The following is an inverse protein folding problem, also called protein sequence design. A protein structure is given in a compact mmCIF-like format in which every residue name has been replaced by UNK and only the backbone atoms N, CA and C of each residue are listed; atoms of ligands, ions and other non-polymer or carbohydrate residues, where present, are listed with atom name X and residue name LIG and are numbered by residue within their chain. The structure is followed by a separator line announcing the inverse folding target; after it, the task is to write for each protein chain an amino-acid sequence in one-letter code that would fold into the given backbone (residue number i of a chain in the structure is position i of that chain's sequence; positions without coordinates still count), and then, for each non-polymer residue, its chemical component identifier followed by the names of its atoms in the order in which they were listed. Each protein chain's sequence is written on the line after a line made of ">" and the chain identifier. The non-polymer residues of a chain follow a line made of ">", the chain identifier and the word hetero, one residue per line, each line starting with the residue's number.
data_IF_059671821848
#
_entry.id   IF_059671821848
#
_cell.length_a   1.000
_cell.length_b   1.000
_cell.length_c   1.000
_cell.angle_alpha   90.00
_cell.angle_beta   90.00
_cell.angle_gamma   90.00
#
_symmetry.space_group_name_H-M   'P 1'
#
loop_
_entity.id
_entity.type
_entity.pdbx_description
1 polymer ?
#
# COMPACT_ATOMS: atom_id res chain seq x y z
N UNK A 1 4.42 -16.76 23.18
CA UNK A 1 4.11 -17.59 21.93
C UNK A 1 3.63 -16.81 20.68
N UNK A 2 4.54 -17.38 19.58
CA UNK A 2 4.17 -16.59 18.20
C UNK A 2 3.00 -16.13 17.61
N UNK A 3 2.65 -15.11 17.69
CA UNK A 3 1.04 -14.77 17.28
C UNK A 3 0.73 -15.64 15.86
N UNK A 4 -0.18 -15.79 15.14
CA UNK A 4 -0.52 -17.09 14.25
C UNK A 4 -0.76 -15.37 13.27
N UNK A 5 -0.09 -15.21 12.28
CA UNK A 5 -0.14 -13.90 11.18
C UNK A 5 -1.21 -14.56 10.02
N UNK A 6 -2.20 -14.54 9.50
CA UNK A 6 -2.90 -14.50 8.77
C UNK A 6 -2.59 -13.62 7.84
N UNK A 7 -2.14 -14.21 6.37
CA UNK A 7 -1.63 -13.67 5.21
C UNK A 7 -2.90 -13.19 4.31
N UNK A 8 -3.98 -14.28 4.17
CA UNK A 8 -4.93 -13.86 2.98
C UNK A 8 -5.93 -14.68 3.71
N UNK A 9 -6.95 -13.85 3.70
CA UNK A 9 -8.60 -14.75 4.00
C UNK A 9 -9.73 -14.06 3.14
N UNK A 10 -9.99 -15.07 2.12
CA UNK A 10 -11.35 -14.66 1.65
C UNK A 10 -12.67 -15.45 2.10
N UNK A 11 -13.82 -14.51 2.31
CA UNK A 11 -15.05 -14.85 2.60
C UNK A 11 -15.84 -14.53 1.73
N UNK A 12 -17.38 -15.54 1.78
CA UNK A 12 -18.21 -15.52 0.35
C UNK A 12 -19.42 -15.78 1.31
N UNK A 13 -20.42 -15.13 0.13
CA UNK A 13 -21.52 -15.58 0.15
C UNK A 13 -22.18 -15.87 -1.06
N UNK A 14 -23.34 -17.21 -0.75
CA UNK A 14 -23.66 -17.51 -2.40
C UNK A 14 -24.92 -17.15 -2.32
N UNK A 15 -25.44 -16.87 -3.81
CA UNK A 15 -27.00 -16.42 -3.78
C UNK A 15 -27.26 -17.32 -4.87
N UNK A 16 -27.79 -18.54 -4.62
CA UNK A 16 -28.25 -19.71 -5.08
C UNK A 16 -29.37 -19.30 -5.93
N UNK A 17 -30.73 -18.27 -5.91
CA UNK A 17 -31.32 -18.02 -6.73
C UNK A 17 -31.44 -17.07 -7.63
N UNK A 18 -30.49 -16.42 -7.54
CA UNK A 18 -30.04 -15.51 -8.61
C UNK A 18 -30.68 -14.05 -7.70
N UNK A 19 -30.66 -14.06 -6.39
CA UNK A 19 -30.85 -12.75 -5.70
C UNK A 19 -30.05 -11.80 -5.86
N UNK A 20 -29.14 -11.68 -6.58
CA UNK A 20 -27.57 -10.74 -6.78
C UNK A 20 -26.98 -11.48 -8.23
N UNK A 21 -26.92 -10.17 -8.67
CA UNK A 21 -26.12 -10.51 -10.35
C UNK A 21 -24.62 -9.97 -10.28
N UNK A 22 -23.94 -10.06 -10.97
CA UNK A 22 -22.82 -9.03 -11.64
C UNK A 22 -23.54 -8.03 -12.22
N UNK A 23 -24.68 -7.72 -13.25
CA UNK A 23 -25.48 -6.51 -13.32
C UNK A 23 -25.68 -5.63 -12.22
N UNK A 24 -26.19 -6.45 -11.39
CA UNK A 24 -26.76 -5.48 -10.05
C UNK A 24 -25.56 -5.20 -9.32
N UNK A 25 -24.12 -5.65 -9.23
CA UNK A 25 -23.25 -5.26 -8.31
C UNK A 25 -22.48 -4.22 -9.18
N UNK A 26 -22.89 -4.00 -10.52
CA UNK A 26 -21.67 -3.00 -11.53
C UNK A 26 -23.06 -2.05 -11.03
N UNK A 27 -24.44 -1.88 -10.83
CA UNK A 27 -25.42 -1.00 -10.91
C UNK A 27 -24.90 -0.47 -9.55
N UNK A 28 -25.31 -1.05 -8.44
CA UNK A 28 -24.70 -0.79 -7.01
C UNK A 28 -23.51 0.25 -6.87
N UNK A 29 -22.26 -0.81 -7.61
CA UNK A 29 -20.96 0.34 -8.23
C UNK A 29 -21.43 1.88 -8.60
N UNK A 30 -21.98 1.67 -9.63
CA UNK A 30 -22.38 2.92 -9.94
C UNK A 30 -23.11 4.69 -9.27
N UNK A 31 -24.16 3.45 -8.22
CA UNK A 31 -24.61 4.07 -7.58
C UNK A 31 -23.81 4.33 -6.57
N UNK A 32 -22.64 4.12 -6.04
CA UNK A 32 -21.36 4.35 -5.12
C UNK A 32 -21.41 3.46 -3.74
N UNK A 33 -22.24 2.52 -4.21
CA UNK A 33 -22.78 1.57 -2.95
C UNK A 33 -21.36 0.72 -2.27
N UNK A 34 -19.98 0.54 -2.97
CA UNK A 34 -18.65 0.57 -3.03
C UNK A 34 -18.01 1.03 -2.25
N UNK A 35 -18.14 2.76 -2.22
CA UNK A 35 -17.40 3.79 -1.63
C UNK A 35 -17.24 3.51 -0.10
N UNK A 36 -16.07 3.54 -0.15
CA UNK A 36 -15.75 3.82 1.29
C UNK A 36 -14.37 4.95 1.19
N UNK A 37 -14.86 5.95 1.43
CA UNK A 37 -13.98 7.55 1.46
C UNK A 37 -13.73 7.41 -0.52
N UNK A 38 -12.54 6.62 -0.89
CA UNK A 38 -12.58 7.09 -2.43
C UNK A 38 -13.14 5.78 -2.75
N UNK A 39 -13.79 6.26 -4.51
CA UNK A 39 -14.12 5.00 -4.92
C UNK A 39 -13.02 4.07 -5.34
N UNK A 40 -13.20 3.04 -4.99
CA UNK A 40 -12.34 1.32 -5.39
C UNK A 40 -12.28 1.37 -7.29
N UNK A 41 -11.89 0.89 -7.55
CA UNK A 41 -11.43 0.05 -9.18
C UNK A 41 -12.73 -0.76 -9.17
N UNK A 42 -12.72 -0.68 -10.97
CA UNK A 42 -13.57 -1.88 -10.99
C UNK A 42 -13.50 -2.57 -12.99
N UNK A 43 -13.35 -3.84 -12.70
CA UNK A 43 -12.93 -4.36 -13.93
C UNK A 43 -14.01 -5.39 -13.74
N UNK A 44 -14.69 -5.02 -15.27
CA UNK A 44 -15.78 -6.23 -15.70
C UNK A 44 -15.07 -7.17 -16.77
N UNK A 45 -14.79 -9.14 -15.77
CA UNK A 45 -14.38 -9.75 -17.05
C UNK A 45 -15.03 -11.23 -17.25
N UNK A 46 -15.00 -11.56 -18.72
CA UNK A 46 -15.84 -12.80 -19.51
C UNK A 46 -15.96 -11.90 -20.59
N UNK A 47 -16.46 -12.77 -21.61
CA UNK A 47 -16.63 -12.25 -22.88
C UNK A 47 -18.24 -11.98 -22.86
N UNK A 48 -19.17 -12.62 -21.54
CA UNK A 48 -20.52 -12.54 -21.60
C UNK A 48 -21.08 -11.38 -21.29
N UNK A 49 -20.13 -10.52 -20.80
CA UNK A 49 -20.42 -8.92 -20.72
C UNK A 49 -20.81 -7.93 -21.59
N UNK A 50 -20.33 -8.53 -22.81
CA UNK A 50 -20.47 -7.98 -24.54
C UNK A 50 -21.36 -8.50 -24.94
N UNK A 51 -21.48 -9.92 -25.26
CA UNK A 51 -22.49 -10.91 -25.90
C UNK A 51 -22.68 -12.30 -25.03
N UNK A 52 -23.73 -12.58 -24.19
CA UNK A 52 -24.18 -13.33 -23.21
C UNK A 52 -23.61 -15.21 -24.56
N UNK A 53 -23.12 -15.87 -24.05
CA UNK A 53 -22.11 -16.44 -24.44
C UNK A 53 -22.63 -17.82 -23.49
N UNK A 54 -23.15 -17.75 -21.93
CA UNK A 54 -22.60 -18.46 -21.68
C UNK A 54 -21.72 -19.07 -20.67
N UNK A 55 -20.36 -18.02 -20.97
CA UNK A 55 -19.34 -18.18 -20.28
C UNK A 55 -19.35 -17.26 -19.07
N UNK A 56 -20.28 -17.15 -18.57
CA UNK A 56 -20.13 -16.40 -17.07
C UNK A 56 -20.00 -14.86 -16.80
N UNK A 57 -20.48 -14.18 -16.36
CA UNK A 57 -19.61 -12.84 -16.00
C UNK A 57 -19.08 -12.53 -14.70
N UNK A 58 -17.83 -12.30 -14.47
CA UNK A 58 -16.87 -11.75 -13.05
C UNK A 58 -16.80 -10.10 -13.00
N UNK A 59 -17.40 -9.45 -11.84
CA UNK A 59 -17.25 -8.32 -11.84
C UNK A 59 -15.96 -7.89 -10.33
N UNK A 60 -14.95 -8.07 -10.91
CA UNK A 60 -13.67 -6.86 -9.28
C UNK A 60 -13.86 -5.89 -9.13
N UNK A 61 -13.87 -5.84 -7.76
CA UNK A 61 -14.29 -4.52 -7.06
C UNK A 61 -12.84 -4.10 -6.34
N UNK A 62 -12.01 -3.03 -6.56
CA UNK A 62 -10.92 -3.26 -5.68
C UNK A 62 -9.91 -3.40 -6.52
N UNK A 63 -8.29 -3.64 -5.99
CA UNK A 63 -7.68 -3.86 -6.59
C UNK A 63 -6.72 -4.94 -5.84
N UNK A 64 -6.22 -5.89 -7.27
CA UNK A 64 -5.17 -7.37 -6.84
C UNK A 64 -3.83 -6.65 -6.06
N UNK A 65 -3.54 -5.21 -5.41
CA UNK A 65 -2.18 -5.29 -4.69
C UNK A 65 -2.76 -4.21 -3.60
N UNK A 66 -4.34 -4.17 -3.17
CA UNK A 66 -5.29 -3.45 -1.92
C UNK A 66 -5.41 -5.06 -0.69
N UNK A 67 -5.43 -4.24 -0.12
CA UNK A 67 -6.29 -4.72 1.16
C UNK A 67 -7.22 -5.78 0.79
N UNK A 68 -8.15 -5.75 0.31
CA UNK A 68 -9.36 -6.38 0.08
C UNK A 68 -9.44 -5.95 -1.58
N UNK A 69 -10.35 -7.10 -1.85
CA UNK A 69 -10.56 -7.34 -3.46
C UNK A 69 -12.29 -8.06 -3.35
N UNK A 70 -13.35 -7.68 -3.69
CA UNK A 70 -14.41 -8.21 -3.93
C UNK A 70 -14.41 -9.18 -5.14
N UNK A 71 -14.75 -10.02 -5.59
CA UNK A 71 -15.16 -10.65 -6.82
C UNK A 71 -17.35 -11.28 -6.69
N UNK A 72 -17.70 -10.69 -8.11
CA UNK A 72 -18.98 -11.34 -7.75
C UNK A 72 -19.17 -11.81 -9.34
N UNK A 73 -19.56 -13.01 -9.16
CA UNK A 73 -19.29 -13.77 -10.25
C UNK A 73 -20.22 -15.02 -10.30
N UNK A 74 -20.82 -15.31 -11.32
CA UNK A 74 -22.01 -16.63 -11.90
C UNK A 74 -20.67 -17.92 -11.61
N UNK A 75 -20.98 -18.27 -10.14
CA UNK A 75 -20.40 -19.36 -9.76
C UNK A 75 -20.98 -20.86 -10.46
N UNK A 76 -22.20 -20.63 -10.91
CA UNK A 76 -22.51 -22.32 -11.43
C UNK A 76 -22.11 -22.12 -12.90
N UNK A 77 -22.11 -21.44 -13.91
CA UNK A 77 -21.72 -21.00 -14.80
C UNK A 77 -20.23 -21.58 -14.95
N UNK A 78 -19.30 -21.02 -13.65
CA UNK A 78 -17.86 -21.22 -13.78
C UNK A 78 -17.37 -22.64 -13.48
N UNK A 79 -18.59 -23.20 -12.74
CA UNK A 79 -18.57 -25.25 -12.87
C UNK A 79 -19.43 -25.66 -13.74
N UNK A 80 -19.70 -25.07 -14.75
CA UNK A 80 -20.12 -25.54 -16.16
C UNK A 80 -21.94 -25.59 -16.18
N UNK A 81 -22.35 -25.36 -15.77
CA UNK A 81 -23.99 -25.32 -15.58
C UNK A 81 -24.55 -23.75 -16.31
N UNK A 82 -24.30 -23.68 -17.15
CA UNK A 82 -24.79 -22.22 -18.12
C UNK A 82 -26.17 -21.76 -17.59
N UNK A 83 -27.10 -22.38 -17.30
CA UNK A 83 -28.33 -22.23 -17.09
C UNK A 83 -28.63 -22.04 -15.76
N UNK A 84 -27.30 -22.22 -14.50
CA UNK A 84 -27.02 -21.76 -13.17
C UNK A 84 -27.23 -20.13 -13.02
N UNK A 85 -28.38 -19.65 -11.58
CA UNK A 85 -28.39 -18.67 -11.16
C UNK A 85 -28.00 -18.16 -9.98
N UNK A 86 -26.58 -19.30 -10.02
CA UNK A 86 -25.63 -19.04 -8.73
C UNK A 86 -24.77 -18.31 -8.75
N UNK A 87 -24.48 -17.04 -8.05
CA UNK A 87 -23.71 -16.34 -7.69
C UNK A 87 -23.44 -16.12 -6.86
N UNK A 88 -21.96 -16.12 -6.92
CA UNK A 88 -20.95 -15.92 -5.44
C UNK A 88 -20.08 -14.57 -5.47
N UNK A 89 -20.90 -14.17 -3.80
CA UNK A 89 -20.32 -12.60 -3.80
C UNK A 89 -19.02 -13.04 -2.68
N UNK A 90 -17.95 -12.44 -3.36
CA UNK A 90 -16.34 -12.80 -2.36
C UNK A 90 -15.86 -11.82 -2.13
N UNK A 91 -15.48 -12.07 -1.23
CA UNK A 91 -13.71 -10.31 -0.65
C UNK A 91 -12.92 -11.27 -0.10
N UNK A 92 -11.98 -10.92 -0.93
CA UNK A 92 -10.55 -11.71 -0.49
C UNK A 92 -9.75 -10.33 0.29
N UNK A 93 -9.08 -10.50 1.38
CA UNK A 93 -8.76 -9.97 2.51
C UNK A 93 -7.29 -10.69 2.58
N UNK A 94 -6.51 -9.21 2.48
CA UNK A 94 -4.78 -9.47 2.23
C UNK A 94 -4.09 -8.55 3.92
N UNK A 95 -2.78 -8.93 4.03
CA UNK A 95 -2.40 -8.35 5.23
C UNK A 95 -1.49 -7.77 4.09
N UNK A 96 -1.33 -6.45 3.36
CA UNK A 96 -0.58 -5.05 3.12
C UNK A 96 -0.78 -4.35 4.00
N UNK A 97 -1.66 -3.32 3.82
CA UNK A 97 -1.79 -2.39 4.79
C UNK A 97 -2.87 -2.89 6.08
N UNK A 98 -3.33 -4.03 6.19
CA UNK A 98 -4.13 -4.61 7.03
C UNK A 98 -3.65 -5.47 7.86
N UNK A 99 -4.21 -5.97 9.39
CA UNK A 99 -4.12 -7.03 9.68
C UNK A 99 -5.32 -7.35 9.76
N UNK A 100 -5.40 -8.88 9.14
CA UNK A 100 -6.62 -9.66 9.32
C UNK A 100 -6.60 -10.51 10.45
N UNK A 101 -7.67 -9.89 11.46
CA UNK A 101 -8.23 -10.79 12.59
C UNK A 101 -8.27 -11.91 12.39
N UNK A 102 -7.92 -12.72 13.51
CA UNK A 102 -8.56 -14.43 13.67
C UNK A 102 -9.36 -14.55 13.70
N UNK A 103 -10.56 -13.86 14.06
CA UNK A 103 -11.91 -13.90 14.38
C UNK A 103 -12.74 -14.10 13.19
N UNK A 104 -11.96 -12.95 12.11
CA UNK A 104 -12.79 -13.46 10.81
C UNK A 104 -13.09 -15.72 10.50
N UNK A 105 -12.20 -16.09 10.82
CA UNK A 105 -12.72 -17.38 10.68
C UNK A 105 -13.76 -17.68 11.37
N UNK A 106 -14.06 -17.37 12.68
CA UNK A 106 -15.19 -17.55 13.58
C UNK A 106 -16.53 -16.79 12.90
N UNK A 107 -16.16 -15.33 12.81
CA UNK A 107 -17.51 -14.32 12.05
C UNK A 107 -17.31 -13.87 10.58
N UNK A 108 -17.32 -15.11 9.52
CA UNK A 108 -16.95 -14.39 8.38
C UNK A 108 -17.84 -13.49 7.47
N UNK A 109 -18.87 -14.14 8.17
CA UNK A 109 -20.18 -13.08 7.47
C UNK A 109 -20.50 -11.31 7.84
N UNK A 110 -19.70 -10.76 9.13
CA UNK A 110 -20.02 -9.91 9.86
C UNK A 110 -18.78 -9.13 8.93
N UNK A 111 -17.73 -10.06 8.67
CA UNK A 111 -16.38 -9.12 7.94
C UNK A 111 -16.68 -8.76 6.52
N UNK A 112 -17.30 -10.06 5.96
CA UNK A 112 -18.38 -9.95 4.61
C UNK A 112 -19.25 -8.63 4.30
N UNK A 113 -19.60 -8.22 5.30
CA UNK A 113 -20.71 -7.30 5.70
C UNK A 113 -20.36 -5.83 6.19
N UNK A 114 -19.01 -6.10 6.59
CA UNK A 114 -18.07 -5.15 6.67
C UNK A 114 -17.22 -4.64 5.73
N UNK A 115 -17.32 -5.18 5.03
CA UNK A 115 -16.20 -4.94 3.93
C UNK A 115 -16.58 -3.92 2.86
N UNK A 116 -17.61 -3.65 2.22
CA UNK A 116 -17.80 -2.61 1.79
C UNK A 116 -19.31 -2.23 2.33
N UNK A 117 -19.90 -0.77 2.21
CA UNK A 117 -20.95 -0.03 2.24
C UNK A 117 -22.46 -1.12 1.59
N UNK A 118 -22.37 -1.53 0.39
CA UNK A 118 -23.34 -2.63 -0.38
C UNK A 118 -23.35 -3.31 0.85
N UNK A 119 -22.54 -4.00 1.71
CA UNK A 119 -22.73 -5.44 2.74
C UNK A 119 -23.79 -5.16 3.66
N UNK A 120 -23.65 -4.10 4.31
CA UNK A 120 -24.70 -4.02 5.04
C UNK A 120 -26.32 -3.85 4.51
N UNK A 121 -26.52 -3.98 3.21
CA UNK A 121 -27.80 -3.89 2.42
C UNK A 121 -27.91 -5.17 2.21
N UNK A 122 -27.21 -5.68 2.22
CA UNK A 122 -27.10 -6.97 0.69
C UNK A 122 -26.98 -8.73 2.29
N UNK A 123 -26.85 -8.46 3.43
CA UNK A 123 -26.39 -9.15 4.38
C UNK A 123 -27.11 -8.98 5.55
N UNK A 124 -27.72 -9.85 6.13
CA UNK A 124 -28.66 -9.62 7.49
C UNK A 124 -27.76 -9.93 8.65
N UNK A 125 -26.42 -9.37 8.56
CA UNK A 125 -25.40 -9.91 9.52
C UNK A 125 -25.16 -8.49 10.32
N UNK A 126 -24.75 -8.38 11.61
CA UNK A 126 -23.81 -6.76 11.89
C UNK A 126 -22.21 -6.92 11.48
N UNK A 127 -21.79 -5.35 10.97
CA UNK A 127 -20.94 -5.21 10.58
C UNK A 127 -19.83 -4.87 11.12
N UNK A 128 -18.69 -5.66 11.57
CA UNK A 128 -17.24 -5.68 12.22
C UNK A 128 -16.56 -4.79 11.48
N UNK A 129 -15.86 -4.02 11.87
CA UNK A 129 -15.61 -2.61 11.39
C UNK A 129 -13.98 -3.07 11.56
N UNK A 130 -13.01 -2.25 10.42
CA UNK A 130 -11.71 -3.21 9.71
C UNK A 130 -10.46 -2.37 10.98
N UNK A 131 -9.50 -2.59 11.56
CA UNK A 131 -8.44 -2.32 12.34
C UNK A 131 -7.42 -2.10 11.15
N UNK A 132 -7.63 -1.06 10.98
CA UNK A 132 -6.09 -1.00 9.44
C UNK A 132 -4.92 -0.86 10.22
N UNK A 133 -3.78 -0.72 9.56
CA UNK A 133 -2.57 -1.26 10.29
C UNK A 133 -2.13 0.87 10.35
N UNK A 134 -2.38 1.41 11.86
CA UNK A 134 -1.94 2.76 11.72
C UNK A 134 -0.26 2.72 12.22
N UNK A 135 0.14 2.63 11.02
CA UNK A 135 1.90 2.65 11.22
C UNK A 135 2.21 4.30 11.43
N UNK A 136 2.36 4.54 12.84
CA UNK A 136 2.98 5.43 13.17
C UNK A 136 4.58 5.19 13.04
N UNK A 137 4.71 5.17 11.57
CA UNK A 137 6.21 5.27 11.42
C UNK A 137 7.02 6.66 12.06
N UNK A 138 7.58 7.07 12.38
CA UNK A 138 8.26 7.74 13.27
C UNK A 138 8.58 8.96 11.92
N UNK A 139 7.87 10.13 11.57
CA UNK A 139 8.55 10.76 11.12
C UNK A 139 10.14 11.71 11.25
N UNK A 140 11.17 11.30 10.24
CA UNK A 140 12.24 11.50 10.59
C UNK A 140 12.54 13.07 10.02
N UNK A 141 12.96 14.21 10.74
CA UNK A 141 13.57 15.29 10.26
C UNK A 141 13.84 14.88 9.02
N UNK A 142 14.54 14.62 7.68
CA UNK A 142 15.26 14.07 6.47
C UNK A 142 14.06 13.99 5.74
N UNK A 143 13.34 13.47 6.21
CA UNK A 143 12.18 12.38 5.53
C UNK A 143 10.99 13.60 5.34
N UNK A 144 11.17 14.68 5.98
CA UNK A 144 9.98 15.76 6.34
C UNK A 144 10.30 17.21 5.70
N UNK A 145 11.69 17.01 5.39
CA UNK A 145 12.50 18.04 4.56
C UNK A 145 12.59 17.74 3.27
N UNK A 146 11.61 16.69 2.52
CA UNK A 146 11.91 16.17 0.85
C UNK A 146 10.73 16.85 0.47
N UNK A 147 9.39 17.05 0.74
CA UNK A 147 8.34 18.31 0.13
C UNK A 147 8.87 19.44 0.17
N UNK A 148 9.33 20.37 1.40
CA UNK A 148 9.54 21.36 1.49
C UNK A 148 10.99 21.79 0.26
N UNK A 149 11.69 21.13 0.05
CA UNK A 149 12.44 21.22 -0.70
C UNK A 149 11.78 21.04 -2.01
N UNK A 150 11.17 20.29 -2.61
CA UNK A 150 10.82 20.01 -3.60
C UNK A 150 9.84 21.29 -4.13
N UNK A 151 8.87 22.03 -3.04
CA UNK A 151 8.03 22.67 -3.65
C UNK A 151 8.71 24.37 -3.22
N UNK A 152 9.69 24.66 -2.32
CA UNK A 152 10.04 26.05 -2.13
C UNK A 152 11.29 25.95 -2.45
N UNK A 153 12.86 25.16 -2.76
CA UNK A 153 13.57 24.93 -2.83
C UNK A 153 14.30 25.97 -3.83
N UNK A 154 13.56 25.65 -5.06
CA UNK A 154 13.89 26.77 -6.40
C UNK A 154 13.70 28.32 -5.73
N UNK A 155 12.63 28.72 -5.14
CA UNK A 155 12.18 29.82 -4.66
C UNK A 155 13.46 30.13 -3.47
N UNK A 156 13.91 29.08 -2.91
CA UNK A 156 14.67 29.67 -1.49
C UNK A 156 16.31 29.95 -2.26
N UNK A 157 16.28 29.19 -3.39
CA UNK A 157 17.67 29.68 -4.25
C UNK A 157 17.44 30.99 -4.80
N UNK A 158 16.41 31.06 -5.67
CA UNK A 158 16.08 32.54 -6.63
C UNK A 158 16.90 33.78 -5.10
N UNK A 159 15.71 33.65 -3.76
CA UNK A 159 16.12 34.85 -2.73
C UNK A 159 17.72 35.04 -2.41
N UNK A 160 18.01 33.61 -2.41
CA UNK A 160 19.57 33.40 -1.90
C UNK A 160 20.66 34.42 -3.09
N UNK A 161 20.58 33.61 -4.46
CA UNK A 161 21.18 34.70 -5.33
C UNK A 161 20.98 35.80 -5.36
N UNK A 162 19.77 36.59 -5.25
CA UNK A 162 19.35 37.67 -4.53
C UNK A 162 20.24 38.61 -3.63
N UNK A 163 21.06 37.96 -2.98
CA UNK A 163 21.83 38.42 -2.14
C UNK A 163 21.00 38.61 -0.63
N UNK A 164 19.88 38.08 -0.63
CA UNK A 164 18.78 37.92 1.23
C UNK A 164 20.01 37.14 1.85
N UNK A 165 19.64 37.29 3.04
CA UNK A 165 20.18 37.36 4.01
C UNK A 165 19.30 35.83 4.49
N UNK A 166 19.87 34.90 5.11
CA UNK A 166 19.51 33.29 5.57
C UNK A 166 17.64 33.73 6.45
N UNK A 167 18.05 34.90 7.31
CA UNK A 167 16.69 35.18 8.28
C UNK A 167 15.66 35.83 7.48
N UNK A 168 16.53 36.82 6.53
CA UNK A 168 15.25 37.06 5.46
C UNK A 168 14.27 36.54 5.23
N UNK A 169 15.11 35.10 4.39
CA UNK A 169 14.38 34.01 3.70
C UNK A 169 13.35 33.18 5.03
N UNK A 170 14.32 32.89 5.80
CA UNK A 170 12.78 31.98 7.00
C UNK A 170 12.11 33.09 7.49
N UNK A 171 12.42 34.64 7.43
CA UNK A 171 10.90 35.46 8.04
C UNK A 171 9.74 35.31 6.83
N UNK A 172 9.94 34.92 5.74
CA UNK A 172 9.36 34.93 4.39
C UNK A 172 8.84 33.73 4.59
N UNK A 173 9.40 32.69 5.20
CA UNK A 173 8.15 30.67 4.38
C UNK A 173 8.41 30.29 5.85
N UNK A 174 8.24 31.14 7.68
CA UNK A 174 8.52 30.42 9.07
C UNK A 174 6.82 30.25 8.34
N UNK A 175 6.10 29.34 9.31
CA UNK A 175 4.71 29.21 9.64
C UNK A 175 4.45 29.72 11.04
N UNK A 176 3.31 29.80 11.34
CA UNK A 176 3.06 30.29 12.78
C UNK A 176 4.01 29.27 13.97
N UNK A 177 3.98 30.20 15.22
CA UNK A 177 4.08 28.94 16.65
C UNK A 177 3.26 28.37 16.30
N UNK A 178 3.74 26.51 16.72
CA UNK A 178 3.06 25.76 16.73
C UNK A 178 2.33 25.21 15.67
N UNK A 179 2.58 25.33 14.49
CA UNK A 179 2.32 24.70 13.12
C UNK A 179 3.29 23.75 12.78
N UNK A 180 3.33 22.37 13.24
CA UNK A 180 4.53 21.50 12.62
C UNK A 180 4.02 20.89 11.94
N UNK A 181 5.05 20.20 11.03
CA UNK A 181 4.72 18.44 10.25
C UNK A 181 3.98 17.45 10.97
N UNK A 182 2.81 17.10 10.28
CA UNK A 182 2.47 16.28 11.39
C UNK A 182 3.48 14.52 11.32
N UNK A 183 3.68 14.59 13.12
CA UNK A 183 4.07 13.56 13.24
C UNK A 183 5.73 13.82 13.50
N UNK A 184 5.68 14.97 13.95
CA UNK A 184 6.86 15.71 14.47
C UNK A 184 6.62 16.81 15.28
N UNK A 185 6.70 16.75 16.83
CA UNK A 185 6.27 17.91 17.69
C UNK A 185 8.11 18.09 17.94
N UNK A 186 8.60 19.07 18.52
CA UNK A 186 9.62 19.61 18.91
C UNK A 186 10.38 18.99 20.41
N UNK A 187 9.46 18.69 21.17
CA UNK A 187 9.46 17.32 22.69
C UNK A 187 10.59 16.22 21.92
N UNK A 188 9.35 15.54 20.84
CA UNK A 188 10.03 14.35 20.14
C UNK A 188 11.70 14.19 19.96
N UNK A 189 12.33 15.06 20.17
CA UNK A 189 14.14 15.45 19.66
C UNK A 189 14.44 15.02 21.05
N UNK A 190 14.22 15.07 22.22
CA UNK A 190 14.66 15.45 23.74
C UNK A 190 15.27 13.64 24.04
N UNK A 191 14.93 12.70 23.15
CA UNK A 191 15.40 11.19 23.92
C UNK A 191 16.56 10.74 23.02
N UNK A 192 16.95 11.00 22.23
CA UNK A 192 17.96 10.87 21.56
C UNK A 192 19.69 11.54 21.69
N UNK A 193 19.29 12.76 22.26
CA UNK A 193 20.42 13.59 22.03
C UNK A 193 21.52 13.77 23.14
N UNK A 194 20.55 13.00 24.53
CA UNK A 194 21.67 12.94 25.53
C UNK A 194 22.11 11.86 25.58
N UNK A 195 23.41 11.28 25.16
CA UNK A 195 24.49 10.76 25.17
C UNK A 195 25.92 10.77 24.55
N UNK A 196 26.44 12.41 24.49
CA UNK A 196 27.27 13.08 24.76
C UNK A 196 27.66 13.73 25.40
N UNK A 197 28.29 13.74 26.60
CA UNK A 197 28.55 15.01 27.31
C UNK A 197 30.13 15.30 27.37
N UNK A 198 30.55 16.24 26.95
CA UNK A 198 32.29 16.21 27.50
C UNK A 198 31.66 18.30 27.66
N UNK A 199 32.93 18.18 28.27
CA UNK A 199 34.43 18.05 28.31
C UNK A 199 35.05 17.92 29.80
N UNK A 200 36.40 17.83 29.30
CA UNK A 200 37.67 18.49 30.33
C UNK A 200 38.95 18.61 28.70
N UNK A 201 39.42 19.19 28.86
CA UNK A 201 41.13 19.58 28.40
C UNK A 201 41.69 19.16 29.42
N UNK A 202 43.34 18.79 28.63
CA UNK A 202 43.99 18.54 29.18
C UNK A 202 45.22 17.56 29.18
N UNK A 203 46.46 18.18 28.32
CA UNK A 203 47.41 17.12 28.17
C UNK A 203 48.41 16.43 26.81
N UNK A 204 48.69 17.07 26.31
CA UNK A 204 49.48 16.64 25.42
C UNK A 204 50.88 15.88 25.97
N UNK A 205 51.25 14.77 25.10
CA UNK A 205 52.83 14.93 24.43
C UNK A 205 52.85 14.54 23.33
N UNK A 206 54.51 14.97 22.64
CA UNK A 206 54.58 15.11 21.61
C UNK A 206 55.41 13.93 20.77
N UNK A 207 55.79 13.60 19.95
CA UNK A 207 56.69 12.09 18.88
C UNK A 207 56.26 11.08 18.29
N UNK A 208 56.58 10.50 17.74
CA UNK A 208 57.56 10.57 16.64
C UNK A 208 57.25 9.72 15.19
N UNK A 209 58.48 10.23 14.37
CA UNK A 209 57.72 9.75 12.84
C UNK A 209 58.61 8.40 12.28
N UNK A 210 57.67 7.80 10.94
CA UNK A 210 58.51 6.58 10.30
C UNK A 210 56.82 6.75 9.33
N UNK A 211 57.27 6.97 7.89
CA UNK A 211 57.19 6.48 7.02
C UNK A 211 56.17 5.16 6.13
N UNK A 212 55.83 5.17 5.01
CA UNK A 212 54.77 4.79 4.09
C UNK A 212 55.31 3.47 3.53
N UNK A 213 54.54 2.62 3.83
CA UNK A 213 54.30 1.19 2.70
C UNK A 213 53.03 0.97 1.72
N UNK A 214 53.49 0.23 0.74
CA UNK A 214 52.85 0.45 -0.57
C UNK A 214 51.22 -0.07 -0.74
N UNK A 215 50.68 -0.13 -2.05
CA UNK A 215 50.25 -0.41 -2.51
C UNK A 215 50.38 -2.37 -2.34
N UNK A 216 48.60 -2.92 -2.67
CA UNK A 216 48.62 -4.18 -2.87
C UNK A 216 47.17 -4.16 -3.63
N UNK A 217 47.30 -4.72 -4.71
CA UNK A 217 45.66 -4.95 -5.31
C UNK A 217 45.59 -6.50 -4.95
N UNK A 218 44.04 -6.90 -5.24
CA UNK A 218 43.57 -8.18 -5.21
C UNK A 218 42.48 -8.04 -6.03
N UNK A 219 42.22 -8.67 -7.02
CA UNK A 219 41.31 -8.77 -7.94
C UNK A 219 40.73 -10.60 -7.69
N UNK A 220 39.72 -10.92 -7.19
CA UNK A 220 38.96 -11.88 -7.43
C UNK A 220 37.26 -11.89 -8.16
N UNK A 221 37.62 -12.33 -9.51
CA UNK A 221 36.48 -12.44 -9.87
C UNK A 221 35.70 -13.75 -9.37
N UNK A 222 33.91 -13.90 -10.41
CA UNK A 222 33.31 -14.88 -10.83
C UNK A 222 32.58 -14.70 -11.15
N UNK A 223 32.65 -15.08 -12.20
CA UNK A 223 30.91 -15.77 -13.14
C UNK A 223 29.39 -15.26 -12.95
N UNK A 224 29.31 -14.68 -14.05
CA UNK A 224 28.02 -15.03 -14.85
C UNK A 224 27.16 -15.88 -15.07
N UNK A 225 25.58 -15.64 -15.69
CA UNK A 225 25.78 -15.07 -16.93
C UNK A 225 24.18 -14.88 -17.22
N UNK A 226 23.49 -13.71 -17.48
CA UNK A 226 22.41 -13.66 -17.96
C UNK A 226 21.99 -14.60 -20.00
N UNK A 227 21.40 -15.49 -19.81
CA UNK A 227 20.57 -16.13 -21.26
C UNK A 227 19.52 -15.33 -22.29
N UNK A 228 19.87 -14.34 -23.23
CA UNK A 228 19.03 -14.09 -23.93
C UNK A 228 19.49 -13.88 -25.36
N UNK A 229 19.27 -15.03 -26.24
CA UNK A 229 19.54 -14.83 -27.66
C UNK A 229 18.22 -15.32 -28.19
N UNK A 230 17.38 -14.61 -28.90
CA UNK A 230 16.24 -15.19 -29.89
C UNK A 230 16.63 -15.01 -31.29
N UNK A 231 15.58 -15.65 -32.16
CA UNK A 231 15.52 -15.23 -33.24
C UNK A 231 15.61 -16.19 -34.15
N UNK A 232 14.15 -16.67 -34.92
CA UNK A 232 13.85 -16.50 -36.63
C UNK A 232 14.04 -17.96 -36.95
N UNK A 233 12.26 -18.11 -38.08
CA UNK A 233 12.36 -18.55 -39.07
C UNK A 233 11.61 -20.25 -39.36
N UNK A 234 10.84 -20.15 -39.14
CA UNK A 234 10.30 -20.95 -41.07
C UNK A 234 9.62 -22.67 -40.59
N UNK A 235 8.57 -22.36 -41.04
CA UNK A 235 7.95 -23.23 -42.03
C UNK A 235 8.16 -24.74 -41.88
N UNK A 236 6.93 -25.82 -42.31
CA UNK A 236 7.07 -27.27 -42.83
C UNK A 236 7.34 -28.60 -41.73
N UNK A 237 6.53 -29.58 -41.54
CA UNK A 237 5.40 -29.81 -42.39
C UNK A 237 4.12 -30.25 -41.34
#
# INVERSE_FOLDING_TARGET
>A
MDQVKITRCDVAHDFFGGQYTPEQAYADYRCLLYRNGKQPKCEKRGTAWENEDGSGKTLYIGSRYGAKLARIYEKGRQLGDKASRWVRFEVEFRAHDYEIPTDILIYPGEYLCGAYPVGARLFQNSAKRKITKQARKGLTVQRAAYFPRLQAGAFVRYQHDLGRTDGEIVRMLIAPPGKYPKGLHPLDEDCTAHSILSPSAQGMPKTGRSEPVSVGLWTAAVLYLKYLIGSLHGLCW
#
